data_IF_817509217545
#
_entry.id   IF_817509217545
#
_cell.length_a   1.000
_cell.length_b   1.000
_cell.length_c   1.000
_cell.angle_alpha   90.00
_cell.angle_beta   90.00
_cell.angle_gamma   90.00
#
_symmetry.space_group_name_H-M   'P 1'
#
loop_
_entity.id
_entity.type
_entity.pdbx_description
1 polymer ?
#
# COMPACT_ATOMS: atom_id res chain seq x y z
N UNK A 1 0.43 2.41 10.21
CA UNK A 1 -0.71 1.25 10.19
C UNK A 1 -0.83 1.03 9.32
N UNK A 2 -1.03 -0.21 8.92
CA UNK A 2 -1.83 -1.04 7.67
C UNK A 2 -2.23 -1.71 7.65
N UNK A 3 -3.64 -1.45 7.15
CA UNK A 3 -4.90 -2.13 7.13
C UNK A 3 -4.71 -3.10 5.79
N UNK A 4 -4.61 -4.50 6.18
CA UNK A 4 -4.77 -5.20 5.84
C UNK A 4 -5.81 -6.35 5.62
N UNK A 5 -6.53 -6.61 4.86
CA UNK A 5 -7.48 -7.20 4.75
C UNK A 5 -7.32 -8.84 3.91
N UNK A 6 -7.74 -9.64 4.46
CA UNK A 6 -7.13 -11.58 3.97
C UNK A 6 -8.48 -12.08 3.53
N UNK A 7 -7.78 -12.79 2.50
CA UNK A 7 -9.51 -13.62 2.11
C UNK A 7 -8.09 -14.69 0.96
N UNK A 8 -7.73 -16.21 1.24
CA UNK A 8 -6.85 -16.76 0.71
C UNK A 8 -5.68 -16.70 0.45
N UNK A 9 -5.18 -15.17 1.08
CA UNK A 9 -4.11 -14.93 1.24
C UNK A 9 -4.26 -13.08 1.30
N UNK A 10 -3.68 -12.29 0.51
CA UNK A 10 -3.44 -10.58 0.99
C UNK A 10 -4.60 -10.27 -0.02
N UNK A 11 -6.22 -9.83 0.22
CA UNK A 11 -6.85 -9.09 -0.51
C UNK A 11 -6.71 -8.11 -0.75
N UNK A 12 -6.34 -6.91 -0.09
CA UNK A 12 -6.49 -5.84 0.14
C UNK A 12 -5.31 -5.32 1.41
N UNK A 13 -4.21 -3.86 0.64
CA UNK A 13 -3.75 -3.87 1.92
C UNK A 13 -3.72 -2.07 1.35
N UNK A 14 -4.28 -1.37 3.12
CA UNK A 14 -4.13 0.16 3.13
C UNK A 14 -3.06 0.65 3.89
N UNK A 15 -2.33 1.70 3.59
CA UNK A 15 -1.67 2.33 4.95
C UNK A 15 -0.15 2.43 4.45
N UNK A 16 0.69 2.82 5.25
CA UNK A 16 2.25 2.50 5.33
C UNK A 16 3.04 1.97 5.86
N UNK A 17 3.77 0.99 5.13
CA UNK A 17 4.88 -0.20 5.98
C UNK A 17 5.55 0.46 5.15
N UNK A 18 6.45 -0.24 5.78
CA UNK A 18 8.45 -0.36 5.75
C UNK A 18 8.45 0.89 4.49
N UNK A 19 8.74 2.12 4.23
CA UNK A 19 8.56 3.09 3.66
C UNK A 19 7.92 3.10 2.33
N UNK A 20 7.37 2.58 2.38
CA UNK A 20 6.07 2.09 1.40
C UNK A 20 4.63 2.33 1.47
N UNK A 21 3.73 2.90 0.85
CA UNK A 21 2.45 3.63 0.81
C UNK A 21 1.75 2.71 0.04
N UNK A 22 0.92 1.93 0.40
CA UNK A 22 0.02 1.03 0.22
C UNK A 22 -1.51 1.27 -0.47
N UNK A 23 -2.03 1.93 -1.73
CA UNK A 23 -3.05 2.51 -2.51
C UNK A 23 -3.88 2.05 -3.54
N UNK A 24 -5.09 2.24 -3.38
CA UNK A 24 -6.11 1.67 -4.41
C UNK A 24 -6.62 2.98 -5.07
N UNK A 25 -6.89 2.81 -6.23
CA UNK A 25 -7.50 4.06 -6.96
C UNK A 25 -8.46 3.11 -8.34
N UNK A 26 -9.23 3.99 -9.20
CA UNK A 26 -10.23 3.48 -10.21
C UNK A 26 -9.91 2.11 -10.83
N UNK A 27 -8.19 1.93 -11.35
CA UNK A 27 -7.48 1.02 -11.81
C UNK A 27 -6.90 -0.27 -10.72
N UNK A 28 -6.74 -0.16 -9.36
CA UNK A 28 -6.65 -1.24 -8.92
C UNK A 28 -5.94 -0.69 -7.70
N UNK A 29 -4.94 -1.88 -6.84
CA UNK A 29 -3.90 -1.81 -6.22
C UNK A 29 -2.60 -0.69 -6.76
N UNK A 30 -1.84 -0.30 -6.16
CA UNK A 30 -0.72 0.42 -6.44
C UNK A 30 0.76 1.05 -4.94
N UNK A 31 1.59 0.77 -5.18
CA UNK A 31 2.28 0.65 -3.90
C UNK A 31 3.24 2.34 -4.44
N UNK A 32 3.03 2.87 -3.59
CA UNK A 32 4.25 3.96 -3.98
C UNK A 32 4.83 4.77 -2.67
N UNK A 33 6.03 5.57 -2.91
CA UNK A 33 7.24 5.50 -1.67
C UNK A 33 6.15 6.25 -1.05
N UNK A 34 6.46 6.59 0.63
CA UNK A 34 5.81 6.90 1.24
C UNK A 34 6.50 8.69 1.44
N UNK A 35 8.01 8.48 1.55
CA UNK A 35 8.37 9.80 1.52
C UNK A 35 9.26 10.29 -0.03
N UNK A 36 9.24 11.46 -0.40
CA UNK A 36 9.90 11.92 -1.82
C UNK A 36 10.84 11.36 -1.31
N UNK A 37 11.80 10.47 -2.94
CA UNK A 37 12.83 10.27 -2.51
C UNK A 37 13.92 11.88 -2.84
N UNK A 38 14.61 11.77 -2.04
CA UNK A 38 15.59 13.07 -2.12
C UNK A 38 17.02 12.19 -2.34
N UNK A 39 17.67 12.30 -3.66
CA UNK A 39 18.59 11.99 -4.16
C UNK A 39 19.79 13.03 -3.80
#
# INVERSE_FOLDING_TARGET
>A
MALVKYGGGITQMSGSIAGNTFARNRYGNYVRSRTKPIN
#
